data_IF_026227877933
#
_entry.id   IF_026227877933
#
_cell.length_a   1.000
_cell.length_b   1.000
_cell.length_c   1.000
_cell.angle_alpha   90.00
_cell.angle_beta   90.00
_cell.angle_gamma   90.00
#
_symmetry.space_group_name_H-M   'P 1'
#
loop_
_entity.id
_entity.type
_entity.pdbx_description
1 polymer ?
#
# COMPACT_ATOMS: atom_id res chain seq x y z
N UNK A 1 -6.16 -8.73 16.38
CA UNK A 1 -5.25 -8.73 15.59
C UNK A 1 -4.53 -7.55 16.32
N UNK A 2 -3.51 -7.27 16.80
CA UNK A 2 -2.36 -5.87 17.32
C UNK A 2 -1.86 -6.17 15.45
N UNK A 3 -1.92 -4.58 15.00
CA UNK A 3 -1.63 -4.43 13.67
C UNK A 3 -0.15 -3.37 14.27
N UNK A 4 0.96 -4.19 14.25
CA UNK A 4 2.41 -3.12 14.76
C UNK A 4 2.74 -2.22 13.16
N UNK A 5 2.36 -1.28 12.53
CA UNK A 5 3.09 -1.10 11.60
C UNK A 5 4.44 -0.40 11.98
N UNK A 6 4.74 -0.93 11.15
CA UNK A 6 6.12 -0.77 11.55
C UNK A 6 6.31 0.15 9.66
N UNK A 7 5.90 1.85 9.55
CA UNK A 7 6.01 2.87 8.78
C UNK A 7 7.65 3.25 8.22
N UNK A 8 7.87 2.07 7.50
CA UNK A 8 9.87 2.43 7.06
C UNK A 8 10.15 4.00 6.34
N UNK A 9 10.94 4.39 7.28
CA UNK A 9 11.70 5.65 6.59
C UNK A 9 12.15 5.87 5.47
N UNK A 10 12.20 6.33 4.50
CA UNK A 10 12.67 7.05 2.95
C UNK A 10 11.76 6.79 1.65
N UNK A 11 11.34 7.55 1.53
CA UNK A 11 10.74 7.84 0.27
C UNK A 11 11.10 10.23 -0.06
N UNK A 12 11.61 9.99 -1.15
CA UNK A 12 12.34 11.74 -1.43
C UNK A 12 10.83 12.68 -1.48
N UNK A 13 10.01 12.33 -1.58
CA UNK A 13 8.73 13.25 -1.14
C UNK A 13 8.64 13.50 -0.20
N UNK A 14 8.94 15.00 0.66
CA UNK A 14 8.52 15.55 2.02
C UNK A 14 7.10 16.06 1.87
N UNK A 15 6.19 15.14 2.46
CA UNK A 15 4.52 15.25 2.02
C UNK A 15 4.65 16.36 2.99
N UNK A 16 3.23 17.32 2.92
CA UNK A 16 2.55 17.84 3.94
C UNK A 16 1.60 17.40 4.87
N UNK A 17 2.16 17.54 5.92
CA UNK A 17 1.56 16.29 6.95
C UNK A 17 1.85 17.27 8.02
N UNK A 18 0.69 17.58 9.00
CA UNK A 18 0.33 18.61 10.42
C UNK A 18 -0.66 17.39 11.78
N UNK A 19 -0.68 15.95 10.77
CA UNK A 19 -1.90 15.25 12.05
C UNK A 19 -1.56 13.95 11.87
N UNK A 20 -0.90 13.67 10.57
CA UNK A 20 -0.69 12.29 10.60
C UNK A 20 0.51 11.86 10.55
N UNK A 21 1.26 12.68 11.01
CA UNK A 21 2.78 12.14 10.78
C UNK A 21 3.59 12.54 12.05
N UNK A 22 2.95 13.21 13.01
CA UNK A 22 3.33 13.28 14.52
C UNK A 22 2.93 11.95 14.66
N UNK A 23 1.80 11.39 14.12
CA UNK A 23 1.92 9.54 14.61
C UNK A 23 2.61 9.23 13.98
N UNK A 24 3.26 9.03 13.12
CA UNK A 24 4.05 7.97 12.33
C UNK A 24 5.88 8.24 12.43
N UNK A 25 5.97 9.56 12.26
CA UNK A 25 7.48 9.82 12.86
C UNK A 25 8.29 9.12 14.20
N UNK A 26 7.58 8.10 14.54
CA UNK A 26 8.22 7.32 15.60
C UNK A 26 7.86 6.27 16.05
N UNK A 27 8.37 5.05 16.45
CA UNK A 27 7.40 3.77 15.98
C UNK A 27 6.25 3.75 16.89
N UNK A 28 5.01 3.45 16.38
CA UNK A 28 3.51 3.47 17.47
C UNK A 28 3.16 2.23 16.82
N UNK A 29 2.24 2.18 18.00
CA UNK A 29 1.43 1.17 18.29
C UNK A 29 0.11 1.38 18.00
N UNK A 30 -0.60 1.15 17.20
CA UNK A 30 -1.92 1.20 17.13
C UNK A 30 -3.33 -0.02 17.65
N UNK A 31 -3.78 0.54 18.56
CA UNK A 31 -5.09 -0.15 19.04
C UNK A 31 -6.37 0.15 19.14
N UNK A 32 -6.98 -0.08 17.92
CA UNK A 32 -8.40 0.39 17.27
C UNK A 32 -9.62 -0.83 18.44
N UNK A 33 -10.37 -0.24 18.99
CA UNK A 33 -11.31 -0.70 19.46
C UNK A 33 -12.90 -0.38 18.48
N UNK A 34 -13.92 -1.82 18.64
CA UNK A 34 -15.25 -1.62 17.95
C UNK A 34 -16.29 -0.94 19.12
N UNK A 35 -15.82 -0.58 20.52
CA UNK A 35 -16.38 0.06 21.53
C UNK A 35 -15.88 0.60 22.75
N UNK A 36 -15.80 1.86 23.16
CA UNK A 36 -15.29 2.99 24.19
C UNK A 36 -14.73 2.29 25.16
N UNK A 37 -12.83 2.02 24.99
CA UNK A 37 -11.98 1.63 25.82
C UNK A 37 -12.47 1.69 27.72
N UNK A 38 -11.62 0.99 27.88
CA UNK A 38 -11.86 1.07 29.77
C UNK A 38 -10.45 1.36 30.20
N UNK A 39 -10.61 1.44 31.31
CA UNK A 39 -8.95 1.69 31.95
C UNK A 39 -8.45 0.23 31.94
N UNK A 40 -9.18 -0.83 32.04
CA UNK A 40 -8.59 -2.46 31.77
C UNK A 40 -8.07 -2.82 30.46
N UNK A 41 -9.04 -2.03 29.50
CA UNK A 41 -8.64 -2.27 27.82
C UNK A 41 -7.36 -1.09 27.97
N UNK A 42 -6.96 -0.48 28.28
CA UNK A 42 -5.83 0.70 28.35
C UNK A 42 -4.80 0.29 28.65
N UNK A 43 -4.53 -0.79 30.08
CA UNK A 43 -3.88 -1.17 30.90
C UNK A 43 -3.19 -2.21 29.75
N UNK A 44 -4.36 -3.05 29.49
CA UNK A 44 -3.43 -4.04 28.56
C UNK A 44 -2.78 -3.39 27.07
N UNK A 45 -3.01 -2.47 26.52
CA UNK A 45 -2.58 -1.50 25.67
C UNK A 45 -0.82 -1.18 26.45
N UNK A 46 -1.19 -0.40 27.16
CA UNK A 46 0.28 0.03 28.01
C UNK A 46 1.26 -1.00 27.85
N UNK A 47 0.55 -2.48 28.61
CA UNK A 47 1.74 -3.40 28.74
C UNK A 47 2.10 -3.90 27.33
N UNK A 48 1.14 -4.13 26.66
CA UNK A 48 2.04 -4.12 24.95
C UNK A 48 2.84 -3.73 24.89
N UNK A 49 2.76 -2.32 24.94
CA UNK A 49 4.05 -0.92 24.77
C UNK A 49 4.92 -1.39 25.34
N UNK A 50 4.88 -1.65 26.18
CA UNK A 50 5.93 -1.86 27.26
C UNK A 50 7.01 -2.98 26.67
N UNK A 51 6.37 -4.23 26.39
CA UNK A 51 6.57 -5.28 26.00
C UNK A 51 7.51 -4.92 24.61
N UNK A 52 6.93 -4.57 23.68
CA UNK A 52 7.34 -3.95 21.73
C UNK A 52 8.72 -2.81 22.79
N UNK A 53 8.65 -2.18 23.73
CA UNK A 53 10.09 -1.19 23.65
C UNK A 53 11.16 -2.43 24.06
N UNK A 54 10.72 -3.08 25.37
CA UNK A 54 11.91 -4.48 25.73
C UNK A 54 12.23 -4.55 24.40
N UNK A 55 11.83 -5.37 23.38
CA UNK A 55 12.13 -6.15 22.19
C UNK A 55 12.93 -5.12 21.31
N UNK A 56 12.43 -3.69 21.22
CA UNK A 56 13.39 -2.84 20.55
C UNK A 56 14.89 -3.04 21.49
N UNK A 57 15.09 -3.27 22.52
CA UNK A 57 15.98 -2.85 23.07
C UNK A 57 17.00 -3.75 22.68
N UNK A 58 16.13 -5.22 23.17
CA UNK A 58 16.52 -6.66 23.00
C UNK A 58 16.99 -6.87 21.46
N UNK A 59 16.83 -6.11 20.42
CA UNK A 59 17.71 -6.22 18.91
C UNK A 59 18.27 -5.32 18.57
N UNK A 60 18.59 -3.74 19.68
CA UNK A 60 19.54 -2.91 19.22
C UNK A 60 20.51 -3.48 19.51
N UNK A 61 20.34 -3.94 21.16
CA UNK A 61 21.58 -4.13 22.49
C UNK A 61 22.17 -6.18 21.21
N UNK A 62 21.61 -6.52 20.36
CA UNK A 62 21.73 -7.84 19.72
C UNK A 62 22.21 -7.15 18.33
N UNK A 63 22.14 -6.23 17.78
CA UNK A 63 22.89 -5.61 16.82
C UNK A 63 24.03 -4.69 16.42
N UNK A 64 24.08 -4.29 18.12
CA UNK A 64 25.60 -3.68 18.43
C UNK A 64 26.49 -4.62 18.45
N UNK A 65 25.84 -5.63 19.16
CA UNK A 65 26.98 -6.90 19.20
C UNK A 65 27.66 -7.32 18.57
N UNK A 66 26.85 -7.46 17.34
CA UNK A 66 27.50 -7.89 15.91
C UNK A 66 28.39 -7.08 15.20
N UNK A 67 28.86 -5.77 15.30
CA UNK A 67 29.13 -4.77 15.24
C UNK A 67 31.26 -4.72 16.30
N UNK A 68 31.66 -4.97 15.58
CA UNK A 68 33.28 -4.71 16.24
C UNK A 68 32.90 -3.30 17.17
N UNK A 69 33.50 -3.00 18.43
CA UNK A 69 33.62 -2.06 19.24
C UNK A 69 34.93 -1.19 18.81
N UNK A 70 34.27 -0.22 18.20
CA UNK A 70 35.47 1.21 17.91
C UNK A 70 36.15 1.14 19.41
N UNK A 71 37.50 0.77 19.67
CA UNK A 71 38.06 0.78 20.62
C UNK A 71 38.48 2.65 21.26
N UNK A 72 38.08 3.52 20.86
CA UNK A 72 38.32 4.72 20.63
C UNK A 72 37.64 5.96 20.92
N UNK A 73 36.14 5.17 21.05
CA UNK A 73 34.54 6.21 21.66
C UNK A 73 34.40 5.81 23.28
N UNK A 74 34.52 7.07 23.77
CA UNK A 74 34.33 7.24 25.37
C UNK A 74 32.50 7.37 25.76
N UNK A 75 31.86 7.14 24.67
CA UNK A 75 30.61 7.28 24.86
C UNK A 75 29.79 5.39 24.98
N UNK A 76 29.05 4.72 26.16
CA UNK A 76 28.37 4.34 26.19
C UNK A 76 28.27 3.36 25.06
N UNK A 77 27.86 2.50 24.64
CA UNK A 77 27.33 1.52 23.83
C UNK A 77 25.78 1.28 23.79
N UNK A 78 24.93 2.36 24.09
CA UNK A 78 23.73 1.66 23.57
C UNK A 78 23.04 3.05 22.99
N UNK A 79 22.38 2.60 21.55
CA UNK A 79 21.88 3.28 20.60
C UNK A 79 20.61 3.43 21.34
N UNK A 80 20.18 4.92 21.75
CA UNK A 80 18.85 5.25 22.82
C UNK A 80 17.90 4.76 21.36
N UNK A 81 17.21 3.94 22.39
CA UNK A 81 16.08 3.03 21.73
C UNK A 81 14.96 4.04 21.78
N UNK A 82 14.41 4.39 21.14
CA UNK A 82 13.32 5.80 21.26
C UNK A 82 11.58 5.00 21.59
N UNK A 83 11.38 5.19 22.76
CA UNK A 83 9.95 4.80 23.60
C UNK A 83 8.90 4.99 22.49
N UNK A 84 8.46 3.67 22.34
CA UNK A 84 7.17 3.85 20.92
C UNK A 84 5.90 4.69 21.39
N UNK A 85 5.22 5.48 20.74
CA UNK A 85 3.93 5.89 20.70
C UNK A 85 2.94 4.73 20.98
N UNK A 86 2.35 4.59 22.07
CA UNK A 86 0.78 4.38 22.23
C UNK A 86 -0.63 4.77 21.58
N UNK A 87 -1.08 4.40 20.27
CA UNK A 87 -2.55 5.30 19.58
C UNK A 87 -3.48 4.83 19.87
N UNK A 88 -4.46 4.91 21.16
CA UNK A 88 -5.26 4.05 21.27
C UNK A 88 -6.59 5.03 20.26
N UNK A 89 -7.59 3.82 19.64
CA UNK A 89 -8.29 4.35 18.24
C UNK A 89 -9.89 4.43 19.22
N UNK A 90 -10.72 4.98 19.72
CA UNK A 90 -11.68 5.14 20.26
C UNK A 90 -13.08 5.61 19.53
N UNK A 91 -14.47 4.84 19.26
CA UNK A 91 -15.44 5.27 18.55
C UNK A 91 -16.07 6.06 19.48
N UNK A 92 -16.05 6.04 20.64
CA UNK A 92 -16.54 7.49 21.58
C UNK A 92 -15.52 8.05 22.62
N UNK A 93 -15.71 8.93 23.29
CA UNK A 93 -15.27 9.70 24.19
C UNK A 93 -15.10 8.87 25.26
N UNK A 94 -13.88 8.31 25.79
CA UNK A 94 -13.39 7.27 27.21
C UNK A 94 -13.54 8.49 27.96
N UNK A 95 -14.17 8.83 28.99
CA UNK A 95 -13.97 9.83 29.78
C UNK A 95 -13.30 9.26 31.17
N UNK A 96 -13.15 8.26 31.68
CA UNK A 96 -12.74 7.35 32.57
C UNK A 96 -11.05 7.62 32.16
N UNK A 97 -10.72 6.92 30.53
CA UNK A 97 -9.60 6.49 30.28
C UNK A 97 -9.04 8.01 30.07
N UNK A 98 -9.45 9.32 29.78
CA UNK A 98 -8.87 10.66 29.39
C UNK A 98 -8.51 10.86 30.86
N UNK A 99 -9.43 10.88 32.05
CA UNK A 99 -9.27 11.91 34.14
C UNK A 99 -7.91 10.94 34.00
N UNK A 100 -7.91 9.48 33.98
CA UNK A 100 -7.34 8.72 34.48
C UNK A 100 -5.98 8.85 34.33
N UNK A 101 -5.67 9.27 32.60
CA UNK A 101 -4.33 9.48 32.65
C UNK A 101 -3.76 10.68 31.70
N UNK A 102 -4.48 11.73 32.35
CA UNK A 102 -4.80 12.89 31.98
C UNK A 102 -4.16 13.72 30.84
N UNK A 103 -5.12 13.23 30.19
CA UNK A 103 -4.93 13.55 28.67
C UNK A 103 -5.66 14.55 28.34
N UNK A 104 -4.47 15.43 27.78
CA UNK A 104 -5.59 16.89 27.56
C UNK A 104 -5.61 16.66 25.97
N UNK A 105 -6.45 17.86 25.23
CA UNK A 105 -6.94 17.78 23.76
C UNK A 105 -6.27 18.91 23.51
N UNK A 106 -5.69 18.12 22.36
CA UNK A 106 -4.75 19.03 21.40
C UNK A 106 -4.81 19.52 20.13
N UNK A 107 -6.63 18.68 19.93
CA UNK A 107 -7.27 19.23 18.80
C UNK A 107 -8.50 18.51 18.72
N UNK A 108 -9.79 18.64 17.38
CA UNK A 108 -10.68 17.85 17.86
C UNK A 108 -10.53 16.22 17.85
N UNK A 109 -10.45 15.52 18.73
CA UNK A 109 -10.76 14.06 18.50
C UNK A 109 -9.56 13.49 19.36
N UNK A 110 -8.25 14.63 19.29
CA UNK A 110 -7.03 13.86 19.50
C UNK A 110 -6.73 14.17 20.90
N UNK A 111 -6.26 13.72 21.63
CA UNK A 111 -5.56 13.71 23.05
C UNK A 111 -4.40 13.31 23.54
N UNK A 112 -3.93 13.62 24.16
CA UNK A 112 -2.47 13.38 24.66
C UNK A 112 -2.25 13.22 26.22
N UNK A 113 -2.08 12.01 26.67
CA UNK A 113 -1.43 11.73 27.77
C UNK A 113 -0.20 12.59 28.13
N UNK A 114 0.29 12.85 30.00
CA UNK A 114 1.45 12.63 30.13
C UNK A 114 2.36 12.27 29.00
N UNK A 115 3.38 13.37 29.11
CA UNK A 115 4.70 13.50 28.42
C UNK A 115 5.63 12.05 28.49
N UNK A 116 5.81 11.09 29.44
CA UNK A 116 6.25 10.23 30.00
C UNK A 116 5.62 9.15 29.87
N UNK A 117 4.53 9.05 28.85
CA UNK A 117 3.74 7.59 28.98
C UNK A 117 3.23 7.79 27.37
N UNK A 118 3.81 8.88 26.80
CA UNK A 118 3.79 8.62 25.32
C UNK A 118 2.65 8.05 24.98
N UNK A 119 1.26 8.55 25.43
CA UNK A 119 -0.07 7.78 24.78
C UNK A 119 -0.70 8.96 24.23
N UNK A 120 -1.39 8.32 22.92
CA UNK A 120 -2.23 9.08 22.49
C UNK A 120 -3.87 8.29 22.20
N UNK A 121 -5.09 9.39 22.66
CA UNK A 121 -5.72 9.24 22.34
C UNK A 121 -7.11 9.33 21.60
N UNK A 122 -7.45 8.52 20.31
CA UNK A 122 -7.86 9.30 18.94
C UNK A 122 -9.46 9.05 19.81
N UNK A 123 -10.60 9.98 19.27
CA UNK A 123 -12.10 9.43 19.32
C UNK A 123 -12.41 10.30 18.22
N UNK A 124 -13.00 9.03 17.39
CA UNK A 124 -12.88 9.09 15.89
C UNK A 124 -14.65 9.68 16.21
N UNK A 125 -15.66 9.40 17.56
CA UNK A 125 -16.60 10.56 17.00
C UNK A 125 -16.74 11.90 17.22
N UNK A 126 -15.61 12.52 17.34
CA UNK A 126 -14.76 13.69 17.98
C UNK A 126 -13.89 14.53 16.48
N UNK A 127 -13.66 13.51 15.66
CA UNK A 127 -12.45 14.03 14.46
C UNK A 127 -13.82 15.02 13.62
N UNK A 128 -13.07 16.01 12.92
CA UNK A 128 -13.85 16.93 12.01
C UNK A 128 -13.85 15.83 10.54
N UNK A 129 -15.11 15.96 9.85
CA UNK A 129 -14.50 15.62 8.49
C UNK A 129 -13.88 16.01 7.50
N UNK A 130 -12.99 15.52 7.31
CA UNK A 130 -12.31 16.30 6.59
C UNK A 130 -11.32 15.20 5.62
N UNK A 131 -10.57 15.40 4.48
CA UNK A 131 -9.46 14.67 3.58
C UNK A 131 -8.34 14.28 4.99
N UNK A 132 -8.02 15.03 5.80
CA UNK A 132 -6.72 14.84 6.09
C UNK A 132 -7.23 13.67 7.89
N UNK A 133 -8.71 13.43 7.88
CA UNK A 133 -8.80 12.61 9.19
C UNK A 133 -9.89 11.12 8.28
N UNK A 134 -9.75 11.00 7.11
CA UNK A 134 -10.34 9.96 6.45
C UNK A 134 -9.75 8.58 6.51
N UNK A 135 -9.13 8.43 7.09
CA UNK A 135 -7.72 7.11 6.89
C UNK A 135 -8.35 6.45 8.61
N UNK A 136 -8.52 7.73 9.81
CA UNK A 136 -8.62 7.24 10.85
C UNK A 136 -10.12 7.33 10.82
N UNK A 137 -11.35 7.87 10.48
CA UNK A 137 -12.09 7.49 10.01
C UNK A 137 -12.85 6.56 9.84
N UNK A 138 -12.16 5.90 8.71
CA UNK A 138 -12.19 4.32 7.76
C UNK A 138 -11.76 3.32 9.20
N UNK A 139 -11.51 3.28 10.10
CA UNK A 139 -11.25 2.85 11.45
C UNK A 139 -12.33 2.47 12.39
N UNK A 140 -13.73 3.35 11.98
CA UNK A 140 -14.79 3.79 12.71
C UNK A 140 -15.72 2.14 12.50
N UNK A 141 -16.56 2.14 12.96
CA UNK A 141 -17.96 1.17 12.39
C UNK A 141 -18.46 1.58 12.51
N UNK A 142 -19.90 1.07 11.61
CA UNK A 142 -21.52 1.78 11.40
C UNK A 142 -21.22 3.01 10.80
N UNK A 143 -22.33 3.76 10.99
CA UNK A 143 -22.57 5.28 10.55
C UNK A 143 -21.06 6.27 10.10
N UNK A 144 -20.76 5.55 10.38
CA UNK A 144 -18.68 6.23 10.63
C UNK A 144 -18.24 5.75 9.54
N UNK A 145 -18.44 4.31 9.61
CA UNK A 145 -17.36 3.79 8.44
C UNK A 145 -18.43 3.99 7.12
N UNK A 146 -19.36 3.86 7.50
CA UNK A 146 -20.24 4.40 5.62
C UNK A 146 -19.93 6.23 5.02
N UNK A 147 -19.78 7.13 5.95
CA UNK A 147 -19.92 7.97 5.62
C UNK A 147 -18.84 8.22 5.20
N UNK A 148 -17.32 7.55 5.49
CA UNK A 148 -15.75 7.53 5.71
C UNK A 148 -15.42 7.05 4.36
N UNK A 149 -16.53 5.95 3.74
CA UNK A 149 -15.95 4.88 2.46
C UNK A 149 -16.75 5.81 1.64
N UNK A 150 -17.83 6.96 1.52
CA UNK A 150 -18.32 7.69 0.66
C UNK A 150 -17.58 8.64 0.01
N UNK A 151 -16.51 9.27 1.29
CA UNK A 151 -15.79 9.94 1.47
C UNK A 151 -14.80 9.71 0.67
N UNK A 152 -13.71 8.35 0.77
CA UNK A 152 -13.25 8.04 -0.09
C UNK A 152 -13.35 7.69 -1.21
N UNK A 153 -14.70 7.57 -1.58
CA UNK A 153 -15.26 6.66 -2.96
C UNK A 153 -15.12 8.17 -3.91
N UNK A 154 -15.89 9.36 -3.22
CA UNK A 154 -15.58 10.58 -4.39
C UNK A 154 -13.95 11.09 -4.17
N UNK A 155 -13.11 10.57 -3.60
CA UNK A 155 -11.89 11.51 -3.97
C UNK A 155 -11.12 10.76 -5.77
N UNK A 156 -10.35 11.64 -6.10
CA UNK A 156 -9.53 10.82 -7.81
C UNK A 156 -9.15 9.75 -7.35
N UNK A 157 -9.20 8.34 -8.25
CA UNK A 157 -9.13 7.16 -8.42
C UNK A 157 -7.13 7.48 -7.97
N UNK A 158 -6.12 8.31 -8.28
CA UNK A 158 -4.56 8.40 -8.45
C UNK A 158 -4.28 8.55 -6.65
N UNK A 159 -5.42 9.29 -5.91
CA UNK A 159 -5.33 9.64 -4.81
C UNK A 159 -4.29 8.40 -3.61
N UNK A 160 -3.56 8.86 -2.94
CA UNK A 160 -2.64 8.08 -1.63
C UNK A 160 -3.57 7.47 -1.07
N UNK A 161 -4.59 8.05 -0.37
CA UNK A 161 -5.21 7.90 0.35
C UNK A 161 -6.06 6.10 -0.36
N UNK A 162 -6.36 6.54 -1.01
CA UNK A 162 -7.14 5.38 -1.79
C UNK A 162 -5.89 3.83 -2.06
N UNK A 163 -4.97 4.48 -2.74
CA UNK A 163 -3.89 3.40 -2.54
C UNK A 163 -4.05 2.87 -1.03
N UNK A 164 -3.76 3.69 -0.19
CA UNK A 164 -3.36 3.04 1.25
C UNK A 164 -4.83 2.07 1.90
N UNK A 165 -5.71 2.67 1.72
CA UNK A 165 -7.14 2.10 2.11
C UNK A 165 -7.32 1.06 1.50
N UNK A 166 -6.99 1.07 -0.01
CA UNK A 166 -7.79 -0.07 -0.70
C UNK A 166 -7.23 -1.63 -0.31
N UNK A 167 -6.02 -1.71 -0.59
CA UNK A 167 -5.60 -3.16 0.08
C UNK A 167 -5.75 -3.50 1.55
N UNK A 168 -5.81 -2.56 2.15
CA UNK A 168 -6.48 -2.78 3.57
C UNK A 168 -8.21 -3.37 4.24
N UNK A 169 -8.90 -2.74 3.26
CA UNK A 169 -9.99 -2.73 3.15
C UNK A 169 -10.60 -4.40 2.42
N UNK A 170 -10.09 -4.84 1.70
CA UNK A 170 -10.03 -5.81 0.66
C UNK A 170 -9.43 -7.04 1.87
N UNK A 171 -8.49 -6.78 2.20
CA UNK A 171 -7.82 -8.06 3.57
C UNK A 171 -8.82 -8.05 4.49
N UNK A 172 -9.35 -6.97 5.03
CA UNK A 172 -10.73 -7.23 6.13
C UNK A 172 -12.04 -7.44 5.81
N UNK A 173 -12.11 -7.81 4.35
CA UNK A 173 -12.89 -8.97 3.69
C UNK A 173 -13.30 -10.37 4.28
N UNK A 174 -12.09 -10.98 4.70
CA UNK A 174 -11.88 -12.27 4.88
C UNK A 174 -12.13 -12.70 6.63
N UNK A 175 -12.15 -11.39 6.80
CA UNK A 175 -12.31 -11.64 8.97
C UNK A 175 -14.05 -11.10 9.17
N UNK A 176 -15.00 -10.26 8.42
CA UNK A 176 -16.13 -9.75 8.64
C UNK A 176 -17.11 -11.02 8.32
N UNK A 177 -16.96 -12.24 8.47
CA UNK A 177 -17.67 -13.65 8.88
C UNK A 177 -18.72 -13.91 10.10
N UNK A 178 -19.15 -12.82 10.37
CA UNK A 178 -20.46 -12.97 11.34
C UNK A 178 -21.28 -12.34 11.16
N UNK A 179 -22.67 -12.78 11.06
CA UNK A 179 -23.81 -12.08 10.35
C UNK A 179 -24.42 -11.62 12.34
N UNK A 180 -24.45 -10.14 12.20
CA UNK A 180 -25.37 -9.95 13.63
C UNK A 180 -26.27 -8.82 13.02
N UNK A 181 -27.45 -8.49 13.90
CA UNK A 181 -28.98 -8.03 13.74
C UNK A 181 -28.82 -6.52 12.93
N UNK A 182 -30.00 -6.36 12.18
CA UNK A 182 -29.98 -5.47 11.12
C UNK A 182 -29.69 -4.67 10.86
N UNK A 183 -29.12 -3.91 11.97
CA UNK A 183 -28.04 -2.46 11.34
C UNK A 183 -27.07 -2.75 11.20
N UNK A 184 -26.19 -3.40 11.03
CA UNK A 184 -24.85 -3.97 10.73
C UNK A 184 -25.22 -4.49 9.00
N UNK A 185 -26.19 -4.83 8.70
CA UNK A 185 -26.50 -5.76 7.61
C UNK A 185 -26.51 -4.43 6.35
N UNK A 186 -27.00 -3.22 6.49
CA UNK A 186 -27.02 -2.10 5.56
C UNK A 186 -25.43 -1.66 5.95
N UNK A 187 -24.77 -1.71 6.62
CA UNK A 187 -23.13 -1.24 6.67
C UNK A 187 -22.25 -2.21 5.57
N UNK A 188 -22.65 -3.63 6.04
CA UNK A 188 -22.43 -4.68 5.24
C UNK A 188 -22.58 -4.97 3.58
N UNK A 189 -23.95 -4.36 3.22
CA UNK A 189 -24.15 -4.18 1.80
C UNK A 189 -23.55 -3.06 1.54
N UNK A 190 -23.48 -1.91 1.58
CA UNK A 190 -22.37 -0.94 1.05
C UNK A 190 -21.30 -0.79 1.20
N UNK A 191 -20.81 -1.33 1.96
CA UNK A 191 -19.53 -1.66 1.89
C UNK A 191 -18.81 -2.82 0.90
N UNK A 192 -20.22 -3.84 0.60
CA UNK A 192 -19.64 -4.87 0.14
C UNK A 192 -20.17 -4.56 -1.51
N UNK A 193 -20.79 -3.56 -1.75
CA UNK A 193 -20.86 -3.02 -3.08
C UNK A 193 -20.10 -1.76 -3.20
N UNK A 194 -19.31 -1.16 -2.21
CA UNK A 194 -18.14 -0.58 -2.87
C UNK A 194 -17.46 -1.38 -3.16
N UNK A 195 -16.79 -2.59 -2.81
CA UNK A 195 -16.25 -3.77 -3.09
C UNK A 195 -16.24 -3.79 -3.87
N UNK A 196 -17.49 -4.55 -4.64
CA UNK A 196 -17.65 -4.94 -5.94
C UNK A 196 -17.44 -4.41 -7.19
N UNK A 197 -17.89 -2.85 -6.72
CA UNK A 197 -17.47 -1.77 -7.74
C UNK A 197 -15.85 -1.96 -8.39
N UNK A 198 -15.27 -1.92 -7.11
CA UNK A 198 -13.60 -1.38 -7.21
C UNK A 198 -13.10 -2.63 -7.78
N UNK A 199 -13.52 -3.68 -7.39
CA UNK A 199 -13.02 -4.91 -7.91
C UNK A 199 -13.32 -5.54 -9.52
N UNK A 200 -14.59 -4.93 -9.47
CA UNK A 200 -14.70 -4.50 -11.21
C UNK A 200 -14.44 -3.10 -11.96
N UNK A 201 -13.81 -2.00 -11.23
CA UNK A 201 -13.17 -1.11 -11.82
C UNK A 201 -11.19 -1.67 -11.98
N UNK A 202 -10.99 -2.78 -11.46
CA UNK A 202 -9.29 -3.25 -10.95
C UNK A 202 -9.29 -4.72 -12.32
N UNK A 203 -10.47 -5.38 -12.60
CA UNK A 203 -10.70 -6.01 -13.31
C UNK A 203 -11.04 -5.65 -14.70
N UNK A 204 -11.31 -4.46 -15.00
CA UNK A 204 -11.70 -3.85 -16.16
C UNK A 204 -10.41 -3.51 -16.78
N UNK A 205 -9.53 -2.72 -15.80
CA UNK A 205 -8.06 -1.97 -15.91
C UNK A 205 -6.85 -3.68 -16.41
N UNK A 206 -6.94 -4.50 -16.31
CA UNK A 206 -6.79 -5.71 -16.11
C UNK A 206 -6.78 -6.52 -17.58
N UNK A 207 -8.19 -6.57 -18.02
CA UNK A 207 -8.70 -6.68 -18.90
C UNK A 207 -8.06 -5.54 -19.85
N UNK A 208 -8.07 -4.24 -20.22
CA UNK A 208 -7.59 -3.61 -20.92
C UNK A 208 -6.49 -3.86 -21.19
N UNK A 209 -5.61 -4.16 -20.38
CA UNK A 209 -4.01 -3.90 -20.39
C UNK A 209 -3.92 -5.56 -20.74
N UNK A 210 -4.47 -6.51 -20.57
CA UNK A 210 -4.23 -7.56 -21.50
C UNK A 210 -4.55 -7.94 -22.69
N UNK A 211 -5.56 -7.15 -23.31
CA UNK A 211 -6.26 -7.06 -24.50
C UNK A 211 -5.04 -6.33 -25.53
N UNK A 212 -4.88 -5.15 -24.65
CA UNK A 212 -4.14 -4.38 -25.27
C UNK A 212 -2.44 -4.71 -25.57
N UNK A 213 -2.01 -5.82 -24.99
CA UNK A 213 -0.73 -6.75 -24.55
C UNK A 213 -0.78 -7.31 -26.16
N UNK A 214 -2.13 -8.06 -25.88
CA UNK A 214 -2.59 -9.07 -26.51
C UNK A 214 -2.76 -8.80 -28.32
N UNK A 215 -3.35 -7.50 -27.97
CA UNK A 215 -3.33 -7.10 -29.71
C UNK A 215 -1.93 -6.64 -29.99
N UNK A 216 -0.85 -5.97 -29.52
CA UNK A 216 0.18 -5.57 -29.44
C UNK A 216 1.31 -6.77 -30.37
N UNK A 217 1.04 -7.67 -29.76
CA UNK A 217 2.05 -9.38 -29.79
C UNK A 217 1.30 -9.89 -31.10
N UNK A 218 -0.14 -9.95 -31.33
CA UNK A 218 -0.73 -10.61 -32.49
C UNK A 218 0.18 -9.57 -33.21
N UNK A 219 -0.06 -8.43 -33.63
CA UNK A 219 0.53 -7.44 -34.42
C UNK A 219 1.77 -8.03 -34.82
N UNK A 220 2.99 -7.67 -33.72
CA UNK A 220 4.16 -8.33 -33.96
C UNK A 220 4.64 -9.55 -34.75
N UNK A 221 3.68 -11.10 -34.11
CA UNK A 221 3.34 -12.15 -34.56
C UNK A 221 3.34 -12.21 -36.39
N UNK A 222 2.49 -11.51 -36.60
CA UNK A 222 1.23 -11.41 -38.22
C UNK A 222 2.53 -10.79 -38.50
N UNK A 223 3.30 -9.50 -38.25
CA UNK A 223 4.38 -9.26 -38.98
C UNK A 223 5.16 -10.04 -39.54
N UNK A 224 5.81 -10.25 -38.48
CA UNK A 224 7.20 -11.66 -38.30
C UNK A 224 6.65 -12.48 -39.58
N UNK A 225 5.12 -13.11 -39.70
CA UNK A 225 4.90 -14.17 -40.75
C UNK A 225 5.56 -13.40 -41.66
N UNK A 226 4.42 -12.05 -42.05
CA UNK A 226 4.69 -11.63 -42.99
C UNK A 226 6.21 -11.44 -43.67
N UNK A 227 6.63 -11.14 -42.90
CA UNK A 227 8.45 -10.91 -43.80
C UNK A 227 8.96 -12.41 -43.86
N UNK A 228 8.65 -12.95 -43.51
CA UNK A 228 9.07 -14.65 -43.90
C UNK A 228 8.34 -15.39 -44.82
N UNK A 229 6.94 -14.64 -45.24
CA UNK A 229 6.13 -14.80 -46.60
C UNK A 229 6.72 -14.49 -47.49
N UNK A 230 6.95 -13.36 -47.43
CA UNK A 230 7.88 -12.37 -48.60
C UNK A 230 9.23 -13.00 -48.93
N UNK A 231 10.07 -13.10 -48.25
CA UNK A 231 11.70 -14.10 -47.92
C UNK A 231 11.40 -15.37 -49.08
N UNK A 232 10.30 -15.90 -48.60
CA UNK A 232 9.91 -17.25 -49.08
C UNK A 232 9.61 -17.25 -50.39
N UNK A 233 8.59 -16.49 -50.93
CA UNK A 233 8.38 -15.91 -52.37
C UNK A 233 9.28 -15.81 -53.12
N UNK A 234 10.51 -14.24 -52.63
CA UNK A 234 11.40 -14.21 -53.09
C UNK A 234 12.71 -15.36 -53.66
N UNK A 235 12.09 -16.32 -52.61
CA UNK A 235 13.37 -17.68 -52.92
C UNK A 235 14.44 -17.53 -51.89
N UNK A 236 14.75 -16.75 -51.36
CA UNK A 236 15.57 -16.08 -50.34
C UNK A 236 15.34 -17.10 -49.26
N UNK A 237 16.95 -18.09 -48.98
CA UNK A 237 16.79 -19.04 -48.23
C UNK A 237 16.99 -17.87 -46.65
N UNK A 238 16.35 -18.72 -45.53
CA UNK A 238 16.24 -18.03 -44.42
C UNK A 238 16.93 -18.90 -43.21
N UNK A 239 17.97 -18.74 -42.91
CA UNK A 239 19.04 -19.44 -41.91
C UNK A 239 18.37 -19.60 -40.29
N UNK A 240 18.59 -20.57 -39.95
CA UNK A 240 17.61 -20.64 -38.71
C UNK A 240 17.57 -19.76 -37.39
N UNK A 241 18.93 -19.13 -37.63
CA UNK A 241 19.05 -17.71 -36.79
C UNK A 241 18.22 -16.32 -37.35
N UNK A 242 18.26 -16.50 -38.56
CA UNK A 242 17.45 -14.89 -38.94
C UNK A 242 16.22 -15.64 -38.88
N UNK A 243 15.59 -16.53 -38.70
CA UNK A 243 14.18 -17.35 -38.21
C UNK A 243 13.72 -16.35 -36.88
N UNK A 244 14.91 -17.08 -35.73
CA UNK A 244 14.40 -17.03 -34.51
C UNK A 244 14.49 -15.56 -34.34
N UNK A 245 15.32 -14.67 -34.76
CA UNK A 245 15.68 -12.56 -35.19
C UNK A 245 13.70 -12.17 -35.08
N UNK A 246 13.69 -12.89 -36.33
CA UNK A 246 12.28 -12.35 -36.89
C UNK A 246 11.30 -12.87 -36.52
N UNK A 247 10.94 -13.49 -35.59
CA UNK A 247 9.75 -14.41 -34.72
C UNK A 247 10.53 -13.63 -32.95
N UNK A 248 11.32 -13.76 -32.48
CA UNK A 248 11.93 -12.71 -31.48
C UNK A 248 11.28 -11.69 -31.64
N UNK A 249 11.22 -10.52 -32.76
CA UNK A 249 11.35 -9.41 -32.48
C UNK A 249 9.81 -8.91 -32.41
N UNK A 250 9.38 -7.79 -31.09
CA UNK A 250 8.05 -7.64 -30.65
C UNK A 250 7.96 -6.16 -31.28
N UNK A 251 8.64 -5.20 -31.77
CA UNK A 251 8.24 -4.09 -32.29
C UNK A 251 7.96 -3.92 -34.06
N UNK A 252 6.63 -4.11 -34.21
CA UNK A 252 5.44 -4.09 -35.49
C UNK A 252 6.49 -3.12 -36.35
N UNK A 253 7.13 -2.03 -35.93
CA UNK A 253 7.55 -0.93 -36.90
C UNK A 253 8.98 -1.87 -37.40
N UNK A 254 9.64 -2.29 -36.92
CA UNK A 254 10.85 -3.10 -37.02
C UNK A 254 10.02 -3.91 -38.25
N UNK A 255 9.47 -4.79 -37.71
CA UNK A 255 9.06 -6.52 -38.70
C UNK A 255 8.41 -5.69 -39.93
N UNK A 256 7.93 -4.32 -40.08
CA UNK A 256 7.36 -3.40 -41.14
C UNK A 256 8.29 -2.70 -42.40
N UNK A 257 9.59 -2.74 -41.67
CA UNK A 257 10.83 -2.01 -42.24
C UNK A 257 11.57 -3.68 -42.89
N UNK A 258 11.30 -4.34 -42.17
CA UNK A 258 11.97 -5.81 -43.05
C UNK A 258 10.71 -6.47 -43.82
N UNK A 259 9.72 -6.04 -43.80
CA UNK A 259 8.89 -6.51 -44.42
C UNK A 259 8.98 -6.03 -45.76
N UNK A 260 9.09 -4.63 -45.74
CA UNK A 260 9.37 -3.50 -47.09
C UNK A 260 11.01 -4.04 -47.51
N UNK A 261 11.73 -4.41 -47.13
CA UNK A 261 13.05 -4.33 -47.56
C UNK A 261 12.82 -5.94 -48.33
N UNK A 262 12.71 -6.95 -47.69
CA UNK A 262 12.50 -8.27 -47.99
C UNK A 262 11.52 -8.36 -48.97
N UNK A 263 10.78 -7.07 -49.56
CA UNK A 263 9.93 -7.28 -50.72
C UNK A 263 11.01 -7.05 -52.28
N UNK A 264 11.97 -6.32 -51.73
CA UNK A 264 13.13 -5.62 -52.89
C UNK A 264 14.55 -6.66 -52.78
N UNK A 265 14.65 -7.07 -51.73
CA UNK A 265 16.21 -7.65 -51.25
C UNK A 265 16.79 -8.42 -52.42
N UNK A 266 17.62 -9.09 -52.19
CA UNK A 266 18.65 -9.62 -52.99
C UNK A 266 19.09 -11.10 -52.65
N UNK A 267 19.04 -10.72 -51.06
CA UNK A 267 19.93 -11.40 -50.15
C UNK A 267 19.12 -11.38 -48.68
N UNK A 268 19.22 -12.39 -47.73
CA UNK A 268 18.88 -12.21 -46.23
C UNK A 268 19.28 -11.03 -45.29
N UNK A 269 20.92 -11.14 -45.97
CA UNK A 269 21.53 -9.34 -45.29
C UNK A 269 21.13 -8.37 -45.40
N UNK A 270 20.51 -8.22 -46.98
CA UNK A 270 20.09 -6.96 -47.21
C UNK A 270 18.62 -6.36 -46.53
N UNK A 271 18.12 -7.39 -45.65
CA UNK A 271 16.94 -7.72 -45.04
C UNK A 271 17.17 -7.08 -43.67
N UNK A 272 18.30 -8.13 -42.69
CA UNK A 272 18.92 -7.98 -41.30
C UNK A 272 19.76 -7.41 -41.54
N UNK A 273 20.39 -6.42 -41.45
CA UNK A 273 22.10 -5.81 -41.56
C UNK A 273 22.71 -5.99 -40.43
N UNK A 274 22.27 -6.26 -39.66
CA UNK A 274 23.15 -6.85 -37.99
C UNK A 274 23.60 -8.16 -37.97
N UNK A 275 23.47 -8.76 -38.75
CA UNK A 275 23.42 -10.07 -39.01
C UNK A 275 24.86 -10.73 -39.78
N UNK A 276 25.81 -9.67 -40.04
CA UNK A 276 27.24 -9.74 -41.01
C UNK A 276 28.21 -10.53 -39.82
#
# INVERSE_FOLDING_TARGET
>A
MSTACLIPRGSPNALPWDCSAELSAEPSLFEPFHGTPSLRHVRRCLRKQLTWHHELERRARSAARSVAPDEDSDTPPQPAVAFPALVVVSPGRPETVLDAYRCEPVQAGVYHAVPGLVMRVVVLAELPRTRTTLLLRLLGSGRRLRKALTDLAALPDDTWEKSVATPLLVHFRHGIQEPTTDEEDDVSAEIRAWFKEYEQKLRAEERKEGRDEGRAQGRAEEAARAVLTALRVRGIAVPDAARERILGEKDPEILERWHERAIVAASIADVLPDLS
#
